data_IF_471202207312
#
_entry.id   IF_471202207312
#
_cell.length_a   1.000
_cell.length_b   1.000
_cell.length_c   1.000
_cell.angle_alpha   90.00
_cell.angle_beta   90.00
_cell.angle_gamma   90.00
#
_symmetry.space_group_name_H-M   'P 1'
#
loop_
_entity.id
_entity.type
_entity.pdbx_description
1 polymer ?
#
# COMPACT_ATOMS: atom_id res chain seq x y z
N UNK A 1 22.92 -12.93 11.82
CA UNK A 1 23.34 -12.48 10.53
C UNK A 1 21.79 -12.38 9.88
N UNK A 2 22.03 -10.51 9.38
CA UNK A 2 20.90 -10.26 9.06
C UNK A 2 19.98 -11.24 7.59
N UNK A 3 19.14 -11.86 7.34
CA UNK A 3 19.05 -12.08 6.01
C UNK A 3 18.47 -10.47 5.22
N UNK A 4 19.23 -10.60 4.32
CA UNK A 4 19.38 -9.64 3.29
C UNK A 4 17.78 -9.33 2.34
N UNK A 5 17.52 -8.74 1.97
CA UNK A 5 16.30 -8.72 0.97
C UNK A 5 17.06 -9.16 -0.32
N UNK A 6 16.09 -9.74 -1.17
CA UNK A 6 16.13 -9.58 -2.52
C UNK A 6 16.32 -8.52 -3.38
N UNK A 7 17.75 -8.57 -3.89
CA UNK A 7 18.19 -7.63 -5.00
C UNK A 7 17.27 -7.28 -5.80
N UNK A 8 17.10 -6.01 -6.01
CA UNK A 8 15.77 -5.49 -7.33
C UNK A 8 16.08 -6.01 -8.38
N UNK A 9 17.47 -6.53 -9.17
CA UNK A 9 17.78 -6.72 -10.08
C UNK A 9 17.04 -8.28 -10.10
N UNK A 10 17.14 -9.02 -9.35
CA UNK A 10 16.81 -10.81 -8.85
C UNK A 10 15.26 -10.43 -9.40
N UNK A 11 14.38 -9.62 -8.38
CA UNK A 11 12.86 -9.34 -8.19
C UNK A 11 12.44 -9.29 -9.40
N UNK A 12 13.21 -8.13 -10.11
CA UNK A 12 12.40 -7.80 -11.61
C UNK A 12 12.60 -9.39 -12.73
N UNK A 13 13.39 -9.74 -12.52
CA UNK A 13 13.02 -11.61 -13.19
C UNK A 13 12.11 -12.53 -12.63
N UNK A 14 12.00 -11.97 -11.05
CA UNK A 14 10.84 -12.98 -10.07
C UNK A 14 9.45 -12.62 -10.84
N UNK A 15 9.39 -11.05 -10.89
CA UNK A 15 8.04 -10.69 -10.83
C UNK A 15 7.72 -10.38 -12.87
N UNK A 16 8.62 -11.39 -12.90
CA UNK A 16 8.43 -11.29 -15.10
C UNK A 16 6.75 -12.49 -15.11
N UNK A 17 6.11 -12.03 -15.71
CA UNK A 17 5.10 -12.78 -16.07
C UNK A 17 5.53 -13.85 -16.56
N UNK A 18 6.68 -14.16 -17.77
CA UNK A 18 6.92 -15.60 -18.49
C UNK A 18 7.55 -16.45 -17.38
N UNK A 19 8.27 -16.03 -16.09
CA UNK A 19 8.70 -16.81 -15.03
C UNK A 19 7.61 -17.44 -14.38
N UNK A 20 6.69 -16.85 -13.69
CA UNK A 20 5.45 -16.56 -13.29
C UNK A 20 5.06 -17.78 -13.59
N UNK A 21 4.54 -17.49 -15.23
CA UNK A 21 3.87 -18.79 -15.97
C UNK A 21 4.59 -20.50 -15.76
N UNK A 22 6.07 -19.97 -15.15
CA UNK A 22 6.60 -21.53 -15.46
C UNK A 22 6.04 -22.42 -13.78
N UNK A 23 5.28 -21.71 -13.14
CA UNK A 23 4.40 -22.16 -11.20
C UNK A 23 3.36 -22.70 -12.41
N UNK A 24 3.32 -23.99 -13.07
CA UNK A 24 1.77 -24.39 -13.39
C UNK A 24 0.70 -24.40 -12.69
N UNK A 25 1.50 -25.12 -11.35
CA UNK A 25 0.01 -25.48 -10.00
C UNK A 25 -0.63 -24.21 -9.82
N UNK A 26 -1.72 -24.31 -9.89
CA UNK A 26 -2.63 -23.14 -9.44
C UNK A 26 -2.24 -22.57 -7.68
N UNK A 27 -2.09 -23.64 -7.16
CA UNK A 27 -1.65 -23.08 -5.26
C UNK A 27 -0.41 -22.21 -5.54
N UNK A 28 0.83 -22.87 -6.28
CA UNK A 28 1.80 -22.00 -6.15
C UNK A 28 1.97 -20.75 -7.27
N UNK A 29 1.22 -20.58 -8.14
CA UNK A 29 0.94 -19.38 -8.65
C UNK A 29 0.06 -18.11 -8.35
N UNK A 30 -0.25 -18.55 -7.37
CA UNK A 30 -1.12 -17.97 -6.30
C UNK A 30 0.05 -17.79 -5.03
N UNK A 31 0.05 -18.49 -4.94
CA UNK A 31 1.38 -18.49 -2.90
C UNK A 31 2.83 -17.61 -3.30
N UNK A 32 3.27 -17.76 -4.21
CA UNK A 32 4.32 -17.04 -4.47
C UNK A 32 4.15 -15.46 -4.79
N UNK A 33 3.51 -15.15 -5.51
CA UNK A 33 2.85 -13.37 -5.48
C UNK A 33 2.20 -12.83 -4.56
N UNK A 34 1.27 -13.65 -3.89
CA UNK A 34 0.75 -13.68 -2.55
C UNK A 34 2.00 -13.14 -1.65
N UNK A 35 2.95 -14.21 -1.21
CA UNK A 35 4.12 -13.29 -0.57
C UNK A 35 4.95 -12.36 -0.76
N UNK A 36 5.23 -12.17 -1.96
CA UNK A 36 6.14 -11.26 -2.47
C UNK A 36 5.41 -9.99 -2.42
N UNK A 37 4.14 -9.65 -2.42
CA UNK A 37 2.73 -8.56 -2.35
C UNK A 37 2.79 -8.11 -1.07
N UNK A 38 2.44 -9.11 -0.48
CA UNK A 38 1.78 -8.96 0.87
C UNK A 38 3.23 -8.99 2.14
N UNK A 39 4.39 -10.16 1.95
CA UNK A 39 5.19 -9.90 2.55
C UNK A 39 4.65 -10.71 4.37
N UNK A 40 3.84 -11.77 3.65
CA UNK A 40 3.08 -12.78 5.07
C UNK A 40 4.08 -13.67 5.22
N UNK A 41 4.28 -14.29 6.70
CA UNK A 41 5.00 -15.64 7.02
C UNK A 41 4.08 -16.75 6.24
N UNK A 42 5.24 -17.72 5.45
CA UNK A 42 4.95 -18.79 5.03
C UNK A 42 3.73 -19.25 5.76
N UNK A 43 3.57 -19.69 7.07
CA UNK A 43 3.11 -20.28 7.40
C UNK A 43 1.55 -19.93 8.13
N UNK A 44 1.56 -18.29 8.09
CA UNK A 44 0.25 -17.87 7.81
C UNK A 44 -0.31 -17.53 6.50
N UNK A 45 0.66 -17.75 5.49
CA UNK A 45 -0.15 -18.00 4.29
C UNK A 45 -0.65 -18.98 4.00
N UNK A 46 -0.23 -20.34 4.48
CA UNK A 46 -0.45 -21.28 3.86
C UNK A 46 -1.52 -21.64 4.78
N UNK A 47 -2.59 -21.41 5.77
CA UNK A 47 -3.06 -21.52 6.78
C UNK A 47 -4.59 -20.21 6.45
N UNK A 48 -4.51 -19.82 5.66
CA UNK A 48 -5.30 -18.94 5.41
C UNK A 48 -6.33 -19.52 4.72
N UNK A 49 -8.26 -19.11 5.22
CA UNK A 49 -9.09 -19.39 5.12
C UNK A 49 -10.01 -19.12 3.81
N UNK A 50 -10.97 -19.22 3.73
CA UNK A 50 -11.69 -18.83 2.30
C UNK A 50 -12.54 -17.21 2.86
N UNK A 51 -12.38 -16.91 3.78
CA UNK A 51 -12.93 -15.54 4.27
C UNK A 51 -11.63 -14.73 4.62
N UNK A 52 -10.39 -14.93 4.24
CA UNK A 52 -9.76 -14.20 3.48
C UNK A 52 -9.47 -12.52 3.27
N UNK A 53 -10.78 -12.51 2.67
CA UNK A 53 -10.91 -11.36 1.85
C UNK A 53 -12.03 -10.45 2.20
N UNK A 54 -11.94 -9.07 2.87
CA UNK A 54 -12.36 -7.88 3.25
C UNK A 54 -12.53 -6.25 2.72
N UNK A 55 -13.19 -6.12 2.74
CA UNK A 55 -13.00 -4.66 2.14
C UNK A 55 -13.23 -3.14 3.06
N UNK A 56 -12.73 -2.18 3.43
CA UNK A 56 -12.98 -0.64 3.93
C UNK A 56 -14.15 -0.32 3.50
N UNK A 57 -14.58 0.55 3.91
CA UNK A 57 -15.65 2.02 3.67
C UNK A 57 -15.80 2.24 2.33
N UNK A 58 -14.35 2.63 1.60
CA UNK A 58 -13.55 2.80 0.36
C UNK A 58 -14.06 1.67 -0.73
N UNK A 59 -14.53 0.83 0.02
CA UNK A 59 -13.96 -0.29 -1.44
C UNK A 59 -12.80 -0.92 -1.30
N UNK A 60 -11.90 -0.84 -0.38
CA UNK A 60 -10.64 -1.36 -0.81
C UNK A 60 -10.50 -2.61 -0.34
N UNK A 61 -10.00 -3.45 -1.30
CA UNK A 61 -9.30 -4.82 -1.03
C UNK A 61 -7.91 -5.21 0.44
N UNK A 62 -8.43 -5.46 1.30
CA UNK A 62 -7.37 -6.25 2.27
C UNK A 62 -7.50 -7.77 2.55
N UNK A 63 -6.23 -8.00 2.65
CA UNK A 63 -6.26 -9.89 2.97
C UNK A 63 -6.47 -10.18 4.71
N UNK A 64 -7.46 -10.52 5.54
CA UNK A 64 -7.60 -10.83 6.55
C UNK A 64 -7.04 -12.23 6.90
N UNK A 65 -5.71 -12.11 7.80
CA UNK A 65 -5.21 -13.73 8.09
C UNK A 65 -4.93 -13.41 9.77
N UNK A 66 -5.01 -14.82 10.24
CA UNK A 66 -4.33 -15.06 11.29
C UNK A 66 -2.75 -14.62 11.56
N UNK A 67 -2.08 -14.40 12.11
CA UNK A 67 -1.41 -14.42 12.57
C UNK A 67 -0.22 -15.02 13.77
N UNK A 68 -0.06 -16.24 13.37
CA UNK A 68 0.12 -17.23 13.92
C UNK A 68 1.38 -16.78 15.12
N UNK A 69 2.09 -16.03 14.73
CA UNK A 69 3.70 -15.79 15.55
C UNK A 69 2.92 -15.20 16.85
N UNK A 70 2.37 -14.10 16.08
CA UNK A 70 1.68 -12.97 17.09
C UNK A 70 0.42 -13.51 17.87
N UNK A 71 -0.22 -14.28 17.52
CA UNK A 71 -1.28 -15.29 18.05
C UNK A 71 -2.76 -13.87 17.74
N UNK A 72 -2.90 -13.24 16.98
CA UNK A 72 -3.81 -12.23 16.44
C UNK A 72 -4.44 -12.37 15.07
N UNK A 73 -5.16 -11.65 14.92
CA UNK A 73 -6.34 -11.20 13.32
C UNK A 73 -5.00 -9.65 13.03
N UNK A 74 -4.58 -10.15 11.81
CA UNK A 74 -4.43 -9.04 10.75
C UNK A 74 -4.49 -8.61 9.38
N UNK A 75 -4.35 -7.38 9.15
CA UNK A 75 -5.16 -6.92 8.01
C UNK A 75 -3.96 -6.66 7.14
N UNK A 76 -3.44 -6.79 5.93
CA UNK A 76 -2.92 -6.32 4.43
C UNK A 76 -3.32 -5.68 3.30
N UNK A 77 -3.15 -4.44 2.86
CA UNK A 77 -3.58 -3.86 1.93
C UNK A 77 -3.24 -4.92 1.25
N UNK A 78 -4.46 -5.47 -0.37
CA UNK A 78 -3.85 -5.89 -1.23
C UNK A 78 -4.25 -5.23 -2.57
N UNK A 79 -3.72 -5.97 -3.55
CA UNK A 79 -4.70 -5.58 -5.01
C UNK A 79 -5.95 -6.24 -5.67
N UNK A 80 -6.32 -5.34 -6.40
CA UNK A 80 -7.49 -6.05 -6.99
C UNK A 80 -7.47 -7.26 -7.80
N UNK A 81 -6.29 -7.45 -8.37
CA UNK A 81 -5.36 -8.57 -8.93
C UNK A 81 -5.14 -9.94 -8.23
N UNK A 82 -4.61 -9.75 -6.91
CA UNK A 82 -4.43 -10.55 -6.22
C UNK A 82 -6.05 -11.20 -5.48
N UNK A 83 -6.57 -10.05 -5.16
CA UNK A 83 -8.31 -10.23 -4.51
C UNK A 83 -8.80 -11.58 -5.68
N UNK A 84 -8.82 -10.94 -6.86
CA UNK A 84 -9.30 -11.59 -8.40
C UNK A 84 -8.66 -13.52 -8.11
N UNK A 85 -7.40 -13.54 -8.00
CA UNK A 85 -6.67 -14.46 -7.78
C UNK A 85 -7.13 -15.21 -6.74
N UNK A 86 -6.93 -14.57 -5.30
CA UNK A 86 -7.59 -15.41 -4.39
C UNK A 86 -8.92 -15.71 -4.46
N UNK A 87 -10.24 -14.52 -5.27
CA UNK A 87 -11.21 -15.08 -5.11
C UNK A 87 -11.34 -16.65 -6.09
N UNK A 88 -10.83 -16.61 -7.15
CA UNK A 88 -10.99 -17.88 -8.40
C UNK A 88 -10.60 -19.02 -7.47
N UNK A 89 -9.58 -18.89 -6.93
CA UNK A 89 -9.13 -19.63 -5.62
C UNK A 89 -10.22 -20.04 -4.64
N UNK A 90 -10.86 -19.14 -3.74
CA UNK A 90 -11.88 -19.75 -2.78
C UNK A 90 -12.59 -20.28 -3.70
N UNK A 91 -12.97 -19.71 -5.08
CA UNK A 91 -14.27 -20.68 -5.70
C UNK A 91 -13.91 -22.33 -5.76
N UNK A 92 -12.44 -22.41 -6.14
CA UNK A 92 -12.15 -23.64 -6.44
C UNK A 92 -11.97 -24.80 -5.24
N UNK A 93 -11.61 -24.17 -4.14
CA UNK A 93 -11.70 -24.80 -3.21
C UNK A 93 -12.45 -24.99 -2.37
N UNK A 94 -13.53 -23.96 -2.38
CA UNK A 94 -15.50 -24.34 -1.71
C UNK A 94 -16.03 -25.20 -2.86
N UNK A 95 -15.86 -25.40 -3.92
CA UNK A 95 -16.11 -26.75 -4.70
C UNK A 95 -15.64 -27.79 -4.65
N UNK A 96 -14.48 -27.87 -4.08
CA UNK A 96 -13.77 -29.29 -3.64
C UNK A 96 -13.55 -29.74 -2.35
N UNK A 97 -13.81 -29.15 -1.27
CA UNK A 97 -14.07 -29.18 -0.13
C UNK A 97 -14.85 -28.44 0.71
N UNK A 98 -16.12 -27.65 0.56
CA UNK A 98 -16.81 -26.74 1.06
C UNK A 98 -16.32 -25.89 1.77
N UNK A 99 -17.08 -25.03 2.83
CA UNK A 99 -16.43 -24.13 3.68
C UNK A 99 -15.33 -24.84 4.67
N UNK A 100 -14.81 -25.34 4.66
CA UNK A 100 -13.96 -25.97 5.93
C UNK A 100 -12.89 -25.74 5.15
N UNK A 101 -12.39 -25.68 4.02
CA UNK A 101 -11.46 -25.66 3.12
C UNK A 101 -10.51 -24.85 3.36
N UNK A 102 -9.27 -24.50 3.64
CA UNK A 102 -8.30 -23.61 3.18
C UNK A 102 -7.71 -23.73 2.14
N UNK A 103 -7.34 -22.37 1.46
CA UNK A 103 -6.71 -21.94 0.31
C UNK A 103 -5.35 -22.48 -0.47
N UNK A 104 -4.82 -23.12 0.64
CA UNK A 104 -3.90 -24.24 0.23
C UNK A 104 -3.49 -25.69 0.79
N UNK A 105 -4.47 -26.52 0.47
CA UNK A 105 -5.03 -27.77 1.14
C UNK A 105 -3.86 -28.79 0.81
N UNK A 106 -3.00 -29.49 1.41
CA UNK A 106 -2.49 -30.49 0.96
C UNK A 106 -3.71 -31.68 -0.14
N UNK A 107 -2.83 -32.14 -1.09
CA UNK A 107 -3.38 -33.21 -2.05
C UNK A 107 -4.11 -34.34 -1.23
N UNK A 108 -3.37 -34.64 -0.43
CA UNK A 108 -3.67 -36.51 0.13
C UNK A 108 -3.94 -36.53 1.33
N UNK A 109 -4.89 -37.34 1.64
CA UNK A 109 -6.03 -37.61 2.90
C UNK A 109 -5.87 -36.20 3.81
N UNK A 110 -6.92 -35.50 3.03
CA UNK A 110 -7.14 -34.27 3.40
C UNK A 110 -8.49 -33.66 3.32
N UNK A 111 -9.40 -34.89 3.52
CA UNK A 111 -10.96 -34.26 2.59
C UNK A 111 -11.54 -33.63 2.97
N UNK A 112 -11.80 -32.89 3.66
CA UNK A 112 -12.03 -31.67 4.42
C UNK A 112 -11.59 -30.32 3.84
N UNK A 113 -10.29 -30.73 3.27
CA UNK A 113 -9.19 -29.59 2.92
C UNK A 113 -9.10 -28.70 4.45
N UNK A 114 -8.49 -29.27 5.33
CA UNK A 114 -8.35 -27.93 6.32
C UNK A 114 -6.94 -28.24 6.88
N UNK A 115 -6.46 -29.16 6.27
CA UNK A 115 -4.79 -29.27 6.38
C UNK A 115 -3.83 -28.91 5.29
N UNK A 116 -2.92 -27.92 5.61
CA UNK A 116 -2.30 -26.78 4.10
C UNK A 116 -0.96 -27.91 3.85
N UNK A 117 -0.41 -27.74 2.54
CA UNK A 117 0.43 -27.99 2.40
C UNK A 117 1.30 -28.06 2.99
N UNK A 118 2.80 -28.81 2.79
CA UNK A 118 3.87 -28.51 4.12
C UNK A 118 4.96 -27.29 3.01
N UNK A 119 5.24 -26.78 4.37
CA UNK A 119 6.50 -25.86 3.99
C UNK A 119 7.73 -26.29 3.76
N UNK A 120 8.15 -27.63 3.83
CA UNK A 120 9.27 -28.38 3.40
C UNK A 120 9.13 -28.45 1.35
N UNK A 121 7.79 -28.70 1.48
CA UNK A 121 7.07 -28.78 -0.06
C UNK A 121 7.55 -27.41 -0.91
N UNK A 122 6.67 -26.00 0.22
CA UNK A 122 6.78 -24.87 -0.41
C UNK A 122 8.25 -24.78 -0.96
N UNK A 123 9.20 -24.79 -0.01
CA UNK A 123 11.08 -24.30 -0.28
C UNK A 123 11.40 -25.04 -1.42
N UNK A 124 11.51 -26.43 -1.41
CA UNK A 124 11.60 -26.98 -3.22
C UNK A 124 11.25 -26.65 -3.90
N UNK A 125 9.89 -26.64 -3.81
CA UNK A 125 8.90 -25.83 -5.20
C UNK A 125 9.40 -24.38 -5.60
N UNK A 126 10.06 -23.42 -4.71
CA UNK A 126 10.52 -21.79 -4.67
C UNK A 126 12.28 -22.92 -5.15
N UNK A 127 12.52 -23.15 -5.06
CA UNK A 127 13.61 -23.41 -5.23
C UNK A 127 14.01 -24.28 -6.63
N UNK A 128 12.87 -25.49 -7.22
CA UNK A 128 12.87 -25.77 -8.27
C UNK A 128 12.30 -24.38 -9.62
N UNK A 129 11.46 -23.58 -9.23
CA UNK A 129 10.91 -22.56 -10.00
C UNK A 129 11.83 -21.86 -9.84
N UNK A 130 12.76 -21.43 -8.86
CA UNK A 130 14.17 -20.15 -9.17
C UNK A 130 15.53 -21.00 -10.64
N UNK A 131 15.07 -22.20 -9.93
CA UNK A 131 16.09 -22.68 -11.16
C UNK A 131 15.71 -23.10 -12.79
N UNK A 132 14.10 -23.61 -12.72
CA UNK A 132 13.70 -23.39 -13.89
C UNK A 132 13.49 -21.35 -14.79
N UNK A 133 13.84 -20.92 -13.89
CA UNK A 133 13.70 -19.45 -14.40
C UNK A 133 15.36 -18.96 -14.69
N UNK A 134 15.87 -19.99 -14.41
CA UNK A 134 17.97 -19.43 -14.48
C UNK A 134 17.73 -17.99 -13.56
N UNK A 135 17.41 -17.31 -12.40
CA UNK A 135 18.01 -16.79 -11.72
C UNK A 135 18.94 -16.33 -11.57
N UNK A 136 19.50 -15.07 -12.02
CA UNK A 136 20.87 -14.71 -11.72
C UNK A 136 20.90 -13.13 -10.95
N UNK A 137 22.03 -13.01 -10.21
CA UNK A 137 22.35 -11.62 -9.91
C UNK A 137 22.85 -11.04 -11.18
N UNK A 138 23.43 -9.78 -10.74
CA UNK A 138 23.78 -8.87 -11.70
C UNK A 138 25.24 -9.14 -11.92
N UNK A 139 25.63 -10.35 -11.37
CA UNK A 139 27.13 -10.65 -11.78
C UNK A 139 27.19 -11.97 -12.91
N UNK A 140 25.79 -12.36 -12.84
CA UNK A 140 25.76 -13.68 -13.68
C UNK A 140 25.59 -15.14 -12.73
N UNK A 141 25.57 -15.45 -11.47
CA UNK A 141 25.50 -16.09 -10.79
C UNK A 141 24.32 -16.29 -10.11
N UNK A 142 24.14 -17.77 -9.84
CA UNK A 142 22.54 -18.04 -9.92
C UNK A 142 22.32 -17.53 -8.60
N UNK A 143 21.19 -17.61 -7.90
CA UNK A 143 20.55 -17.08 -6.56
C UNK A 143 20.07 -18.40 -5.93
N UNK A 144 19.94 -18.30 -4.53
CA UNK A 144 19.33 -18.71 -3.63
C UNK A 144 18.17 -18.30 -3.16
N UNK A 145 17.06 -18.16 -3.38
CA UNK A 145 15.57 -17.08 -2.53
C UNK A 145 14.99 -18.00 -1.84
N UNK A 146 14.30 -17.23 -0.62
CA UNK A 146 14.00 -18.03 0.15
C UNK A 146 12.53 -17.10 0.55
N UNK A 147 11.48 -17.73 0.99
CA UNK A 147 10.00 -16.82 1.12
C UNK A 147 10.23 -16.27 2.34
N UNK A 148 11.41 -15.96 3.46
CA UNK A 148 11.09 -14.97 4.15
C UNK A 148 12.01 -13.82 3.62
N UNK A 149 13.26 -13.78 2.87
CA UNK A 149 13.76 -12.73 1.83
C UNK A 149 12.33 -11.74 1.00
N UNK A 150 11.42 -12.34 0.49
CA UNK A 150 10.02 -11.53 -0.06
C UNK A 150 9.96 -10.82 1.37
N UNK A 151 9.86 -10.86 2.57
CA UNK A 151 8.82 -10.17 3.73
C UNK A 151 10.15 -8.76 3.61
N UNK A 152 11.66 -9.43 3.43
CA UNK A 152 12.30 -8.37 3.77
C UNK A 152 12.58 -7.47 2.42
N UNK A 153 12.20 -8.02 1.45
CA UNK A 153 12.26 -7.02 -0.02
C UNK A 153 11.27 -6.19 0.29
N UNK A 154 9.92 -6.63 0.37
CA UNK A 154 8.44 -5.69 0.48
C UNK A 154 8.92 -4.84 1.77
N UNK A 155 9.82 -4.95 3.38
CA UNK A 155 10.12 -3.77 4.21
C UNK A 155 11.04 -3.17 3.65
N UNK A 156 11.74 -3.46 2.54
CA UNK A 156 13.22 -2.54 2.12
C UNK A 156 12.24 -1.63 1.52
N UNK A 157 11.77 -2.29 0.32
CA UNK A 157 11.30 -1.36 -0.99
C UNK A 157 10.25 -0.29 -0.31
N UNK A 158 9.28 -1.06 0.73
CA UNK A 158 8.44 0.23 1.18
C UNK A 158 9.45 1.46 2.03
N UNK A 159 10.23 1.01 2.67
CA UNK A 159 11.48 2.42 3.16
C UNK A 159 11.89 2.99 2.02
N UNK A 160 12.78 2.43 1.17
CA UNK A 160 13.03 3.28 -0.02
C UNK A 160 12.56 3.91 -0.71
N UNK A 161 11.40 3.55 -0.52
CA UNK A 161 9.84 4.36 -0.81
C UNK A 161 9.43 5.56 -0.19
N UNK A 162 9.81 5.73 0.72
CA UNK A 162 9.98 6.50 2.12
C UNK A 162 8.30 6.56 2.85
N UNK A 163 8.06 5.18 2.87
CA UNK A 163 6.88 5.21 3.85
C UNK A 163 7.17 4.67 4.83
N UNK A 164 6.72 5.66 5.86
CA UNK A 164 7.35 5.72 7.24
C UNK A 164 7.45 4.13 8.15
N UNK A 165 8.75 4.48 8.87
CA UNK A 165 8.68 3.01 9.43
C UNK A 165 7.65 1.99 10.04
N UNK A 166 6.75 3.05 11.36
CA UNK A 166 6.21 2.84 11.86
C UNK A 166 4.58 2.21 10.82
N UNK A 167 4.75 2.81 9.85
CA UNK A 167 3.82 2.37 8.54
C UNK A 167 4.03 0.78 7.93
N UNK A 168 5.36 0.80 7.68
CA UNK A 168 6.14 -0.56 7.55
C UNK A 168 5.53 -1.99 8.28
N UNK A 169 6.03 -1.61 10.05
CA UNK A 169 5.51 -2.34 11.44
C UNK A 169 4.06 -2.44 10.96
N UNK A 170 3.76 -1.91 11.00
CA UNK A 170 2.22 -2.58 10.85
C UNK A 170 1.98 -3.44 9.09
N UNK A 171 2.59 -2.92 8.26
CA UNK A 171 2.05 -3.90 7.16
C UNK A 171 2.72 -4.61 6.92
N UNK A 172 3.86 -5.08 7.82
CA UNK A 172 4.58 -6.20 8.29
C UNK A 172 3.75 -7.16 9.31
N UNK A 173 3.16 -6.44 10.12
CA UNK A 173 2.91 -7.03 11.19
C UNK A 173 3.86 -7.39 12.49
N UNK A 174 5.23 -7.00 12.74
CA UNK A 174 5.93 -6.51 13.41
C UNK A 174 5.73 -6.37 15.24
N UNK A 175 5.63 -7.17 16.12
CA UNK A 175 5.31 -6.46 17.53
C UNK A 175 6.64 -5.68 17.65
N UNK A 176 7.69 -5.36 17.24
CA UNK A 176 8.50 -4.07 17.77
C UNK A 176 9.22 -3.56 17.10
N UNK A 177 9.60 -2.12 17.43
CA UNK A 177 10.10 -1.07 16.78
C UNK A 177 11.59 -1.86 15.71
N UNK A 178 12.01 -2.30 16.72
CA UNK A 178 13.90 -3.18 16.90
C UNK A 178 13.63 -3.89 15.61
N UNK A 179 12.38 -4.88 15.37
CA UNK A 179 12.62 -5.81 14.10
C UNK A 179 12.71 -4.97 13.00
N UNK A 180 11.69 -3.63 12.64
CA UNK A 180 11.35 -2.93 11.77
C UNK A 180 12.97 -2.04 11.36
N UNK A 181 13.80 -1.78 12.86
CA UNK A 181 14.94 -0.57 13.29
C UNK A 181 15.92 -1.26 11.94
N UNK A 182 15.94 -2.25 11.51
CA UNK A 182 17.01 -3.19 10.37
C UNK A 182 16.69 -2.24 8.88
N UNK A 183 15.59 -1.93 8.87
CA UNK A 183 15.49 -1.37 7.51
C UNK A 183 15.77 0.26 7.43
N UNK A 184 16.08 1.02 8.81
CA UNK A 184 16.04 2.69 9.09
C UNK A 184 17.13 3.19 7.66
N UNK A 185 16.56 3.64 6.95
CA UNK A 185 17.33 5.13 7.32
C UNK A 185 16.09 5.81 7.98
N UNK A 186 16.48 6.70 9.24
CA UNK A 186 15.63 7.55 10.48
C UNK A 186 14.77 8.23 9.86
N UNK A 187 13.37 8.45 10.44
CA UNK A 187 12.14 9.14 10.64
C UNK A 187 11.21 8.63 11.23
N UNK A 188 11.50 8.99 12.43
CA UNK A 188 10.40 8.61 13.58
C UNK A 188 9.34 9.37 13.82
N UNK A 189 8.10 8.29 14.56
CA UNK A 189 7.27 8.90 15.16
C UNK A 189 6.13 9.99 15.48
N UNK A 190 7.09 11.15 15.37
CA UNK A 190 6.77 12.70 15.18
C UNK A 190 6.28 12.92 13.93
N UNK A 191 6.47 12.02 12.78
CA UNK A 191 5.47 12.07 11.44
C UNK A 191 4.19 11.85 11.26
N UNK A 192 3.92 10.42 12.62
CA UNK A 192 2.88 10.21 12.79
C UNK A 192 1.65 11.06 13.36
N UNK A 193 2.11 11.68 14.50
CA UNK A 193 1.68 12.61 15.78
C UNK A 193 1.59 13.96 14.61
N UNK A 194 1.77 14.40 14.06
CA UNK A 194 1.75 15.69 13.31
C UNK A 194 0.99 15.37 11.53
N UNK A 195 1.16 14.01 11.68
CA UNK A 195 0.00 14.11 10.20
C UNK A 195 -1.37 13.40 11.47
N UNK A 196 -1.86 12.68 12.41
CA UNK A 196 -2.79 12.55 12.79
C UNK A 196 -3.09 14.04 13.05
N UNK A 197 -2.29 14.58 13.81
CA UNK A 197 -2.79 16.00 13.66
C UNK A 197 -3.53 17.07 12.89
N UNK A 198 -2.73 16.36 11.77
CA UNK A 198 -2.99 17.90 10.64
C UNK A 198 -4.08 17.39 9.84
N UNK A 199 -5.00 19.02 9.65
CA UNK A 199 -6.09 18.69 9.33
C UNK A 199 -5.85 18.43 8.08
N UNK A 200 -6.65 17.48 7.57
CA UNK A 200 -6.28 16.75 5.85
C UNK A 200 -8.32 17.45 5.36
N UNK A 201 -7.32 18.07 3.47
CA UNK A 201 -8.78 18.91 2.97
C UNK A 201 -8.30 18.11 1.26
N UNK A 202 -9.77 17.29 1.23
CA UNK A 202 -9.42 17.30 -0.71
C UNK A 202 -9.95 18.80 -1.34
N UNK A 203 -9.83 18.58 -2.72
CA UNK A 203 -10.45 19.65 -3.66
C UNK A 203 -10.68 20.55 -3.30
N UNK A 204 -11.60 20.19 -2.70
CA UNK A 204 -13.10 21.20 -2.07
C UNK A 204 -12.93 21.88 -0.64
N UNK A 205 -11.78 21.73 -0.14
CA UNK A 205 -12.12 21.66 1.14
C UNK A 205 -12.46 21.47 2.27
N UNK A 206 -12.98 20.25 2.03
CA UNK A 206 -13.78 19.27 3.01
C UNK A 206 -12.65 18.28 3.76
N UNK A 207 -12.75 18.29 4.75
CA UNK A 207 -11.84 17.13 6.02
C UNK A 207 -12.06 16.20 5.23
N UNK A 208 -11.05 15.30 5.27
CA UNK A 208 -11.00 13.98 4.63
C UNK A 208 -10.83 12.81 5.91
N UNK A 209 -11.96 12.49 6.23
CA UNK A 209 -11.98 11.56 7.54
C UNK A 209 -11.24 10.37 7.31
N UNK A 210 -10.72 9.38 8.16
CA UNK A 210 -10.15 8.48 8.52
C UNK A 210 -10.51 7.72 9.73
N UNK A 211 -11.75 6.93 9.34
CA UNK A 211 -12.71 6.90 10.86
C UNK A 211 -11.27 5.96 12.23
N UNK A 212 -11.55 6.66 13.29
CA UNK A 212 -10.41 5.59 14.47
C UNK A 212 -11.21 3.86 14.78
N UNK A 213 -9.99 3.50 14.95
CA UNK A 213 -10.03 2.64 16.38
C UNK A 213 -10.58 1.02 16.09
N UNK A 214 -10.34 0.50 14.33
CA UNK A 214 -10.64 -1.11 14.21
C UNK A 214 -8.98 -1.11 13.50
N UNK A 215 -8.78 -2.84 13.58
CA UNK A 215 -7.43 -3.24 12.20
C UNK A 215 -7.77 -3.36 11.03
N UNK A 216 -8.61 -2.66 10.44
CA UNK A 216 -9.96 -1.99 9.35
C UNK A 216 -9.06 -0.68 8.92
N UNK A 217 -9.34 -0.02 10.65
CA UNK A 217 -9.08 1.75 10.33
C UNK A 217 -7.43 1.89 10.70
N UNK A 218 -6.40 0.59 11.17
CA UNK A 218 -5.39 0.33 10.92
C UNK A 218 -4.45 0.21 9.72
N UNK A 219 -5.04 -0.66 9.06
CA UNK A 219 -5.00 -1.09 8.03
C UNK A 219 -5.52 0.05 6.86
N UNK A 220 -6.59 0.59 6.62
CA UNK A 220 -6.69 2.07 5.93
C UNK A 220 -5.85 2.89 6.36
N UNK A 221 -5.31 3.23 7.77
CA UNK A 221 -4.23 4.56 7.67
C UNK A 221 -2.82 4.07 6.83
N UNK A 222 -2.65 3.12 6.99
CA UNK A 222 -1.40 2.13 6.07
C UNK A 222 -1.81 1.97 4.75
N UNK A 223 -2.66 2.16 4.32
CA UNK A 223 -3.14 1.65 3.04
C UNK A 223 -3.22 3.29 2.10
N UNK A 224 -3.54 4.16 2.84
CA UNK A 224 -3.28 5.44 2.45
C UNK A 224 -2.14 6.26 2.79
N UNK A 225 -0.73 5.87 3.78
CA UNK A 225 0.61 6.31 3.30
C UNK A 225 1.26 5.66 2.29
N UNK A 226 0.76 4.52 2.16
CA UNK A 226 1.16 3.87 0.72
C UNK A 226 1.16 4.60 -0.33
N UNK A 227 -0.12 4.93 -0.57
CA UNK A 227 -0.52 5.36 -1.68
C UNK A 227 0.19 7.24 -1.68
N UNK A 228 0.74 7.98 -0.57
CA UNK A 228 1.52 8.91 -0.69
C UNK A 228 2.80 8.88 -1.17
N UNK A 229 3.16 7.57 -1.19
CA UNK A 229 4.69 7.15 -1.56
C UNK A 229 4.91 7.23 -2.53
N UNK A 230 4.33 6.73 -3.54
CA UNK A 230 4.81 6.57 -5.20
C UNK A 230 4.00 7.38 -6.09
N UNK A 231 3.51 8.50 -5.27
CA UNK A 231 3.00 10.05 -5.65
C UNK A 231 3.31 11.42 -4.91
N UNK A 232 4.38 11.24 -4.39
CA UNK A 232 4.05 12.79 -3.89
C UNK A 232 3.97 14.02 -4.71
N UNK A 233 3.29 15.08 -4.52
CA UNK A 233 2.85 16.03 -5.39
C UNK A 233 3.20 17.36 -4.96
N UNK A 234 4.44 18.02 -5.98
CA UNK A 234 4.88 19.27 -5.62
C UNK A 234 4.25 20.26 -4.52
N UNK A 235 2.86 19.70 -4.51
CA UNK A 235 1.41 20.42 -3.45
C UNK A 235 0.71 19.94 -2.67
N UNK A 236 1.08 18.48 -2.80
CA UNK A 236 0.37 17.63 -1.84
C UNK A 236 0.55 16.37 -2.22
N UNK A 237 -0.43 15.37 -1.92
CA UNK A 237 -0.20 13.80 -1.94
C UNK A 237 -1.60 13.14 -2.79
N UNK A 238 -1.14 11.87 -3.50
CA UNK A 238 -2.09 11.57 -4.39
C UNK A 238 -2.54 10.29 -3.47
N UNK A 239 -4.07 10.28 -3.59
CA UNK A 239 -4.52 9.44 -2.96
C UNK A 239 -5.04 8.04 -3.51
N UNK A 240 -4.27 8.12 -4.93
CA UNK A 240 -3.98 6.80 -6.19
C UNK A 240 -2.95 5.77 -5.36
N UNK A 241 -4.24 4.16 -5.23
CA UNK A 241 -3.58 3.13 -4.88
C UNK A 241 -2.01 2.71 -5.62
N UNK A 242 -1.30 2.49 -4.98
CA UNK A 242 0.53 2.54 -5.42
C UNK A 242 0.31 1.72 -6.65
N UNK A 243 -0.80 0.56 -6.75
CA UNK A 243 -0.61 -0.13 -8.15
C UNK A 243 -1.75 0.24 -9.47
N UNK A 244 -1.85 1.42 -9.78
CA UNK A 244 -2.74 2.04 -9.94
C UNK A 244 -1.46 3.35 -11.25
N UNK A 245 -1.98 3.03 -12.31
CA UNK A 245 -0.67 4.06 -13.29
C UNK A 245 -2.30 4.94 -13.11
N UNK A 246 -1.31 6.55 -13.20
CA UNK A 246 -1.97 8.09 -13.20
C UNK A 246 -2.37 7.96 -14.76
N UNK A 247 -3.86 8.57 -15.16
CA UNK A 247 -4.23 8.71 -16.68
C UNK A 247 -4.13 9.94 -16.98
N UNK A 248 -3.68 11.12 -15.75
CA UNK A 248 -4.17 12.11 -15.77
C UNK A 248 -2.68 12.83 -15.52
N UNK A 249 -1.86 13.39 -16.55
CA UNK A 249 -0.69 13.81 -16.18
C UNK A 249 -1.16 15.56 -15.31
N UNK A 250 -0.68 16.54 -14.72
CA UNK A 250 -0.54 17.57 -14.28
C UNK A 250 -2.39 18.16 -13.84
N UNK A 251 -3.29 16.78 -13.25
CA UNK A 251 -4.77 17.57 -13.48
C UNK A 251 -4.95 17.19 -11.67
N UNK A 252 -4.14 17.37 -10.83
CA UNK A 252 -4.20 17.08 -9.27
C UNK A 252 -4.94 18.16 -8.72
N UNK A 253 -5.08 19.11 -9.03
CA UNK A 253 -5.46 19.74 -8.00
C UNK A 253 -7.35 20.71 -8.78
N UNK A 254 -7.38 18.91 -9.59
CA UNK A 254 -9.42 18.83 -10.18
C UNK A 254 -9.49 17.28 -9.99
N UNK A 255 -8.46 16.80 -9.19
CA UNK A 255 -8.33 15.29 -9.05
C UNK A 255 -9.30 14.70 -7.68
N UNK A 256 -10.60 14.18 -7.76
CA UNK A 256 -10.86 13.10 -6.83
C UNK A 256 -10.12 12.88 -5.57
N UNK A 257 -9.33 12.37 -6.14
CA UNK A 257 -7.99 11.39 -5.00
C UNK A 257 -7.25 12.29 -4.64
N UNK A 258 -6.78 13.68 -4.59
CA UNK A 258 -6.17 14.92 -4.31
C UNK A 258 -5.87 15.20 -3.07
N UNK A 259 -5.34 15.39 -1.99
CA UNK A 259 -5.05 15.34 -0.70
C UNK A 259 -3.99 16.34 -0.30
N UNK A 260 -4.01 17.52 0.69
CA UNK A 260 -3.03 18.04 1.32
C UNK A 260 -3.67 18.76 2.69
N UNK A 261 -2.50 19.35 3.18
CA UNK A 261 -2.34 19.82 4.52
C UNK A 261 -1.69 20.86 4.47
N UNK A 262 -2.03 21.86 5.55
CA UNK A 262 -1.24 22.75 5.59
C UNK A 262 0.28 22.91 5.57
N UNK A 263 1.33 22.25 5.63
CA UNK A 263 2.28 22.00 5.19
C UNK A 263 2.42 22.51 3.69
N UNK A 264 1.57 22.51 2.80
CA UNK A 264 1.88 22.97 1.60
C UNK A 264 1.44 24.58 1.23
N UNK A 265 1.10 25.20 1.99
CA UNK A 265 0.34 26.55 1.90
C UNK A 265 1.46 27.23 1.18
N UNK A 266 2.54 27.07 1.75
CA UNK A 266 3.03 28.19 0.42
C UNK A 266 3.63 28.45 -0.91
N UNK A 267 3.19 26.35 -1.39
CA UNK A 267 3.24 25.92 -2.82
C UNK A 267 2.09 26.27 -2.96
N UNK A 268 0.87 25.91 -2.43
CA UNK A 268 -0.42 26.15 -2.95
C UNK A 268 -0.33 28.28 -3.51
N UNK A 269 0.11 28.40 -2.45
CA UNK A 269 -0.29 30.31 -2.40
C UNK A 269 0.66 30.72 -3.89
N UNK A 270 1.73 29.97 -3.80
CA UNK A 270 2.73 30.19 -5.39
C UNK A 270 2.19 30.18 -7.12
N UNK A 271 1.40 28.90 -6.49
CA UNK A 271 0.80 28.50 -7.68
C UNK A 271 0.22 29.03 -7.91
N UNK A 272 -1.22 29.64 -7.26
CA UNK A 272 -2.46 30.11 -7.02
C UNK A 272 -2.23 31.97 -8.09
N UNK A 273 -1.03 32.53 -7.28
CA UNK A 273 -0.09 33.66 -7.96
C UNK A 273 -0.07 33.09 -9.46
N UNK A 274 0.58 31.82 -9.47
CA UNK A 274 1.12 31.68 -10.74
C UNK A 274 0.24 31.38 -11.67
N UNK A 275 -1.01 30.68 -11.05
CA UNK A 275 -1.90 30.74 -12.00
C UNK A 275 -2.89 31.76 -12.82
N UNK A 276 -2.87 32.93 -11.41
CA UNK A 276 -3.70 34.15 -11.99
C UNK A 276 -2.89 34.89 -12.97
N UNK A 277 -1.66 35.25 -12.95
CA UNK A 277 -0.71 35.47 -14.16
C UNK A 277 -1.08 34.62 -15.69
N UNK A 278 -1.67 33.40 -15.40
CA UNK A 278 -1.67 32.75 -16.66
C UNK A 278 -3.12 33.59 -17.51
N UNK A 279 -4.45 33.19 -16.72
CA UNK A 279 -5.62 33.99 -16.53
C UNK A 279 -5.47 35.22 -17.08
N UNK A 280 -4.75 36.34 -16.55
CA UNK A 280 -4.92 37.50 -16.95
C UNK A 280 -4.08 37.26 -18.82
N UNK A 281 -3.15 37.00 -18.53
CA UNK A 281 -2.58 36.90 -20.54
C UNK A 281 -2.93 36.19 -21.11
N UNK A 282 -3.84 35.12 -20.87
CA UNK A 282 -4.86 34.27 -21.75
C UNK A 282 -6.17 35.16 -22.32
N UNK A 283 -6.71 36.00 -21.13
CA UNK A 283 -7.70 36.83 -21.75
C UNK A 283 -7.18 37.97 -22.72
N UNK A 284 -6.08 38.49 -22.36
CA UNK A 284 -5.54 39.43 -23.44
C UNK A 284 -5.42 39.02 -24.61
N UNK A 285 -5.03 37.74 -24.75
CA UNK A 285 -5.04 36.91 -26.30
C UNK A 285 -6.02 36.10 -26.48
N UNK A 286 -7.35 36.75 -25.55
CA UNK A 286 -8.46 35.97 -26.05
C UNK A 286 -8.92 34.45 -26.51
N UNK A 287 -7.91 33.84 -25.22
CA UNK A 287 -7.65 32.38 -25.29
C UNK A 287 -8.22 31.79 -24.41
N UNK A 288 -10.08 31.61 -24.63
CA UNK A 288 -10.55 31.21 -23.80
C UNK A 288 -10.32 29.52 -22.62
N UNK A 289 -10.43 28.94 -23.40
CA UNK A 289 -10.12 27.50 -23.21
C UNK A 289 -9.26 27.34 -21.94
N UNK A 290 -7.98 28.36 -22.19
CA UNK A 290 -6.57 28.26 -21.11
C UNK A 290 -7.78 28.86 -20.02
N UNK A 291 -7.83 30.57 -20.37
CA UNK A 291 -9.10 30.71 -19.03
C UNK A 291 -10.13 30.10 -18.40
N UNK A 292 -10.63 29.23 -19.14
CA UNK A 292 -11.64 28.23 -18.08
C UNK A 292 -11.31 26.75 -17.41
N UNK A 293 -9.91 26.80 -18.13
CA UNK A 293 -9.32 25.57 -17.37
C UNK A 293 -8.68 26.22 -16.29
N UNK A 294 -7.60 27.19 -16.11
CA UNK A 294 -7.02 27.82 -15.04
C UNK A 294 -7.92 28.49 -13.99
N UNK A 295 -9.25 29.16 -14.75
CA UNK A 295 -10.14 29.72 -13.30
C UNK A 295 -10.42 28.56 -12.57
N UNK A 296 -10.79 27.00 -13.28
CA UNK A 296 -11.12 25.93 -11.98
C UNK A 296 -9.85 25.51 -11.22
N UNK A 297 -8.77 26.04 -11.40
CA UNK A 297 -7.53 25.17 -10.73
C UNK A 297 -7.55 26.89 -9.94
N UNK A 298 -7.54 28.09 -9.54
CA UNK A 298 -7.63 28.88 -8.67
C UNK A 298 -8.62 29.09 -7.91
N UNK A 299 -9.66 28.26 -8.58
CA UNK A 299 -11.24 28.46 -7.37
C UNK A 299 -10.83 27.27 -6.78
N UNK A 300 -10.33 26.16 -6.82
CA UNK A 300 -9.84 25.20 -6.08
C UNK A 300 -8.76 25.37 -5.20
N UNK A 301 -7.31 26.18 -6.14
CA UNK A 301 -6.78 26.87 -4.93
C UNK A 301 -6.90 27.46 -3.62
N UNK A 302 -7.88 28.64 -4.17
CA UNK A 302 -8.64 29.47 -3.10
C UNK A 302 -8.80 28.67 -2.21
N UNK A 303 -10.12 27.81 -2.11
CA UNK A 303 -10.47 26.94 -1.64
C UNK A 303 -9.60 26.33 -0.68
N UNK A 304 -8.91 25.74 -1.28
CA UNK A 304 -8.08 24.63 -0.49
C UNK A 304 -7.10 25.49 0.59
N UNK A 305 -6.60 26.58 0.02
CA UNK A 305 -5.93 27.83 1.07
C UNK A 305 -6.82 28.19 2.34
N UNK A 306 -7.97 28.73 1.92
CA UNK A 306 -8.98 29.24 2.94
C UNK A 306 -8.95 28.06 3.80
N UNK A 307 -9.34 26.91 3.54
CA UNK A 307 -9.83 25.69 4.25
C UNK A 307 -8.67 25.45 5.16
N UNK A 308 -7.52 25.62 4.78
CA UNK A 308 -6.19 25.19 5.78
C UNK A 308 -5.42 26.66 6.26
N UNK A 309 -6.41 27.70 6.22
CA UNK A 309 -6.09 28.89 6.95
C UNK A 309 -6.65 29.21 8.38
N UNK A 310 -8.38 28.71 7.82
CA UNK A 310 -9.23 28.83 9.14
C UNK A 310 -9.09 28.03 10.47
N UNK A 311 -7.83 27.46 10.40
CA UNK A 311 -7.54 27.39 11.91
C UNK A 311 -6.28 27.67 13.16
N UNK A 312 -5.86 29.22 12.15
CA UNK A 312 -5.06 29.58 13.24
C UNK A 312 -5.22 30.73 14.57
N UNK A 313 -6.87 30.44 15.24
CA UNK A 313 -7.29 31.19 15.91
C UNK A 313 -7.74 29.89 17.04
N UNK A 314 -6.86 29.98 18.26
CA UNK A 314 -6.63 29.62 19.71
C UNK A 314 -7.35 30.73 20.00
N UNK A 315 -8.45 30.46 20.95
CA UNK A 315 -8.75 30.60 22.35
C UNK A 315 -9.39 29.69 22.65
N UNK A 316 -9.63 29.16 24.04
CA UNK A 316 -9.08 29.79 25.17
C UNK A 316 -8.94 28.46 26.04
N UNK A 317 -7.85 28.91 27.22
CA UNK A 317 -7.67 29.80 27.76
C UNK A 317 -8.71 28.94 29.17
N UNK A 318 -8.21 28.17 29.89
CA UNK A 318 -8.57 27.75 31.02
C UNK A 318 -8.39 27.99 32.29
N UNK A 319 -8.33 29.14 32.87
CA UNK A 319 -8.11 30.04 34.46
C UNK A 319 -9.46 29.51 34.71
N UNK A 320 -9.27 29.23 35.92
CA UNK A 320 -9.98 28.85 37.69
C UNK A 320 -11.59 28.11 37.69
N UNK A 321 -11.57 26.68 38.35
CA UNK A 321 -12.25 26.97 39.45
C UNK A 321 -11.21 25.80 40.54
N UNK A 322 -10.90 26.27 41.71
CA UNK A 322 -10.46 26.20 43.11
C UNK A 322 -11.01 24.97 43.62
#
# INVERSE_FOLDING_TARGET
MAPRGIAEFVMVQLELPSNLDKLTDPRWRLLIPLLMETGLRITDALHLGQDCIVRDHQNAPYLRYYNRKMKREALVPITEQLEHDLTTRIDAVHREHGVSGILFPRELHNYTGAHPINSSQTFKILNDWTNACDIRNEHGHPVHVTAHQFRHTLGTRLINNDVPQEVVRKILDHSSTEMTAHYARLHDDTVRRHWERARKVDIHGRAAAISDSSALADAAWTKHHLGKVTAALPNGYCGLPLQKSCPHSNACLTCAVFVTTAEFLPQHREQLDHTRGIIERAEKYGQLRIVEMNTKVAENLSTIITALETTDITPTGDQDAR
#
